data_IF_134730393803
#
_entry.id   IF_134730393803
#
_cell.length_a   1.000
_cell.length_b   1.000
_cell.length_c   1.000
_cell.angle_alpha   90.00
_cell.angle_beta   90.00
_cell.angle_gamma   90.00
#
_symmetry.space_group_name_H-M   'P 1'
#
loop_
_entity.id
_entity.type
_entity.pdbx_description
1 polymer ?
#
# COMPACT_ATOMS: atom_id res chain seq x y z
N UNK A 1 6.81 -3.27 8.79
CA UNK A 1 7.93 -2.19 8.86
C UNK A 1 9.10 -2.54 8.28
N UNK A 2 8.97 -1.74 6.96
CA UNK A 2 10.01 -2.58 5.91
C UNK A 2 11.37 -2.28 5.94
N UNK A 3 12.43 -2.79 5.95
CA UNK A 3 13.47 -2.55 5.40
C UNK A 3 14.54 -1.69 6.28
N UNK A 4 15.14 -2.34 7.27
CA UNK A 4 16.17 -2.19 8.27
C UNK A 4 15.67 -0.79 9.12
N UNK A 5 14.68 -0.05 9.56
CA UNK A 5 15.17 1.07 10.74
C UNK A 5 15.12 0.94 12.16
N UNK A 6 15.14 -0.22 12.66
CA UNK A 6 14.56 -1.00 13.65
C UNK A 6 15.61 0.00 14.69
N UNK A 7 17.16 -0.03 14.47
CA UNK A 7 18.32 0.33 15.19
C UNK A 7 18.01 1.58 15.22
N UNK A 8 18.26 2.37 13.97
CA UNK A 8 18.50 3.50 13.84
C UNK A 8 17.48 4.74 13.99
N UNK A 9 15.96 4.38 13.69
CA UNK A 9 15.35 4.77 14.09
C UNK A 9 14.68 5.05 16.22
N UNK A 10 15.07 3.90 16.33
CA UNK A 10 15.33 3.45 17.84
C UNK A 10 16.20 4.58 18.71
N UNK A 11 17.27 4.65 18.07
CA UNK A 11 18.40 5.84 18.13
C UNK A 11 17.69 7.16 18.47
N UNK A 12 16.73 7.11 17.35
CA UNK A 12 16.58 9.02 16.96
C UNK A 12 15.45 8.75 18.00
N UNK A 13 14.71 8.21 17.91
CA UNK A 13 13.46 8.02 18.99
C UNK A 13 13.80 8.62 20.59
N UNK A 14 14.97 7.72 20.29
CA UNK A 14 14.94 7.42 22.40
C UNK A 14 15.74 8.85 23.01
N UNK A 15 16.03 10.07 21.98
CA UNK A 15 16.69 11.17 22.17
C UNK A 15 15.54 12.36 22.43
N UNK A 16 13.75 11.91 21.59
CA UNK A 16 12.83 12.83 22.02
C UNK A 16 11.49 11.88 22.83
N UNK A 17 11.30 12.63 24.18
CA UNK A 17 10.26 11.64 24.84
C UNK A 17 9.31 11.44 23.90
N UNK A 18 8.72 12.20 23.14
CA UNK A 18 7.32 11.86 22.53
C UNK A 18 7.08 11.20 21.47
N UNK A 19 8.41 10.88 20.62
CA UNK A 19 9.05 10.29 19.66
C UNK A 19 9.06 8.72 20.08
N UNK A 20 9.70 8.92 21.55
CA UNK A 20 9.78 7.38 22.55
C UNK A 20 8.72 6.86 21.84
N UNK A 21 7.45 7.77 23.02
CA UNK A 21 6.36 7.08 23.50
C UNK A 21 6.02 7.03 21.86
N UNK A 22 5.71 7.09 20.89
CA UNK A 22 5.23 6.97 19.49
C UNK A 22 6.08 6.23 19.04
N UNK A 23 6.69 5.61 19.23
CA UNK A 23 7.56 4.60 19.03
C UNK A 23 7.06 3.01 19.47
N UNK A 24 7.12 2.87 20.78
CA UNK A 24 6.75 1.91 21.63
C UNK A 24 5.07 1.93 21.15
N UNK A 25 4.25 2.74 21.08
CA UNK A 25 3.17 2.45 21.00
C UNK A 25 2.92 1.88 19.39
N UNK A 26 3.41 2.35 18.21
CA UNK A 26 3.56 1.63 17.18
C UNK A 26 4.34 -0.06 17.55
N UNK A 27 4.74 -0.27 18.37
CA UNK A 27 6.08 -1.36 18.41
C UNK A 27 4.71 -2.45 19.15
N UNK A 28 4.58 -1.99 20.54
CA UNK A 28 2.94 -2.64 20.97
C UNK A 28 1.90 -2.94 20.49
N UNK A 29 1.81 -2.14 19.20
CA UNK A 29 0.69 -2.30 18.45
C UNK A 29 0.32 -3.77 17.24
N UNK A 30 1.86 -3.30 16.91
CA UNK A 30 2.36 -4.64 15.85
C UNK A 30 2.81 -6.04 16.42
N UNK A 31 3.22 -6.03 17.90
CA UNK A 31 2.89 -7.40 18.25
C UNK A 31 1.71 -7.24 18.96
N UNK A 32 0.81 -7.12 19.10
CA UNK A 32 -0.53 -7.15 18.82
C UNK A 32 -1.17 -8.35 17.88
N UNK A 33 -0.91 -7.36 16.74
CA UNK A 33 -1.24 -7.19 15.62
C UNK A 33 -0.80 -9.20 14.70
N UNK A 34 0.67 -9.31 15.47
CA UNK A 34 1.18 -10.46 15.39
C UNK A 34 0.77 -11.50 15.90
N UNK A 35 0.52 -11.04 17.73
CA UNK A 35 -0.55 -12.47 18.32
C UNK A 35 -2.21 -12.41 17.86
N UNK A 36 -2.92 -12.19 16.83
CA UNK A 36 -4.03 -12.10 16.64
C UNK A 36 -4.75 -11.10 17.91
N UNK A 37 -4.10 -10.18 18.48
CA UNK A 37 -4.90 -9.37 19.58
C UNK A 37 -5.28 -8.27 18.99
N UNK A 38 -6.60 -7.42 19.38
CA UNK A 38 -7.09 -6.14 18.79
C UNK A 38 -6.72 -4.99 19.73
N UNK A 39 -6.15 -4.92 20.67
CA UNK A 39 -5.78 -3.93 21.13
C UNK A 39 -4.66 -4.29 22.38
N UNK A 40 -3.82 -3.38 23.02
CA UNK A 40 -2.48 -3.06 23.98
C UNK A 40 -2.50 -2.34 24.78
N UNK A 41 -2.42 -3.28 26.23
CA UNK A 41 -2.48 -1.51 27.36
C UNK A 41 -1.23 -1.27 27.05
N UNK A 42 -0.33 -1.28 26.88
CA UNK A 42 1.12 -1.09 26.58
C UNK A 42 0.79 0.28 25.62
N UNK A 43 0.21 0.23 24.64
CA UNK A 43 -0.19 0.93 23.61
C UNK A 43 -0.97 2.00 24.17
N UNK A 44 -1.76 1.64 25.23
CA UNK A 44 -2.59 2.63 25.67
C UNK A 44 -1.93 3.86 26.74
N UNK A 45 -1.21 3.07 27.61
CA UNK A 45 -0.27 3.80 28.68
C UNK A 45 0.53 4.36 27.87
N UNK A 46 1.50 4.17 26.84
CA UNK A 46 1.87 5.23 25.81
C UNK A 46 1.66 6.36 25.45
N UNK A 47 -0.10 5.82 25.17
CA UNK A 47 -0.54 6.92 24.24
C UNK A 47 -1.10 8.27 25.12
N UNK A 48 -1.53 7.66 26.22
CA UNK A 48 -1.88 8.51 27.23
C UNK A 48 -0.95 9.49 28.28
N UNK A 49 0.34 8.95 28.02
CA UNK A 49 1.63 10.04 28.16
C UNK A 49 2.54 10.80 26.82
N UNK A 50 1.94 10.14 25.86
CA UNK A 50 2.50 11.27 24.44
C UNK A 50 1.71 12.06 24.65
N UNK A 51 -0.07 12.20 25.07
CA UNK A 51 -0.87 12.87 24.76
C UNK A 51 -0.62 14.30 25.53
N UNK A 52 -0.36 13.82 26.75
CA UNK A 52 0.24 15.15 27.64
C UNK A 52 1.68 16.08 27.52
N UNK A 53 2.55 14.81 26.99
CA UNK A 53 3.88 15.78 26.56
C UNK A 53 3.53 16.62 25.18
N UNK A 54 2.65 16.26 24.44
CA UNK A 54 2.26 17.00 23.00
C UNK A 54 1.36 18.23 23.22
N UNK A 55 0.68 18.37 24.57
CA UNK A 55 -0.20 19.45 25.07
C UNK A 55 0.87 20.43 25.43
N UNK A 56 1.99 19.86 26.18
CA UNK A 56 2.73 20.65 26.69
C UNK A 56 3.59 20.95 25.66
N UNK A 57 4.00 20.82 24.31
CA UNK A 57 4.86 21.17 23.09
C UNK A 57 3.64 21.92 22.46
N UNK A 58 2.26 22.10 22.55
CA UNK A 58 1.66 22.17 21.65
C UNK A 58 1.10 24.14 22.04
N UNK A 59 1.13 23.96 23.65
CA UNK A 59 0.93 25.31 24.28
C UNK A 59 2.13 26.20 24.06
N UNK A 60 3.32 25.80 24.15
CA UNK A 60 4.44 26.62 23.28
C UNK A 60 4.37 27.14 22.17
N UNK A 61 4.22 28.02 21.20
CA UNK A 61 4.56 28.70 20.31
C UNK A 61 5.85 27.93 19.18
N UNK A 62 7.10 27.93 20.06
CA UNK A 62 8.07 27.22 19.39
C UNK A 62 8.07 25.68 19.39
N UNK A 63 8.11 25.02 20.87
CA UNK A 63 7.83 23.70 20.25
C UNK A 63 6.65 23.05 19.40
N UNK A 64 5.43 23.91 18.95
CA UNK A 64 4.78 23.62 18.42
C UNK A 64 5.51 22.85 16.98
N UNK A 65 6.04 24.36 16.97
CA UNK A 65 6.76 24.39 15.59
C UNK A 65 8.09 23.71 15.19
N UNK A 66 8.35 22.61 16.38
CA UNK A 66 9.77 21.80 16.03
C UNK A 66 9.19 20.72 15.19
N UNK A 67 10.17 20.21 14.31
CA UNK A 67 10.55 18.93 13.31
C UNK A 67 10.37 17.63 14.06
N UNK A 68 10.72 17.67 15.58
CA UNK A 68 10.00 16.42 15.88
C UNK A 68 8.87 16.36 16.65
N UNK A 69 8.19 17.47 17.00
CA UNK A 69 6.77 17.69 16.87
C UNK A 69 5.81 17.61 15.90
N UNK A 70 5.86 17.87 14.42
CA UNK A 70 5.38 17.86 13.57
C UNK A 70 5.55 15.94 13.19
N UNK A 71 6.52 15.80 13.45
CA UNK A 71 7.22 14.43 13.08
C UNK A 71 5.98 13.32 14.08
N UNK A 72 5.82 13.62 15.60
CA UNK A 72 5.34 13.21 16.56
C UNK A 72 3.75 12.57 16.07
N UNK A 73 3.02 13.71 15.30
CA UNK A 73 1.41 14.05 14.96
C UNK A 73 1.62 13.14 13.62
N UNK A 74 2.24 13.08 12.78
CA UNK A 74 2.62 12.05 11.72
C UNK A 74 2.56 11.08 12.13
N UNK A 75 3.62 10.46 12.94
CA UNK A 75 3.24 9.48 13.39
C UNK A 75 1.84 8.53 14.41
N UNK A 76 1.20 9.65 14.49
CA UNK A 76 -0.21 9.63 15.59
C UNK A 76 -1.04 9.04 14.23
N UNK A 77 -0.72 9.86 13.43
CA UNK A 77 -1.81 9.95 12.27
C UNK A 77 -1.77 8.90 11.72
N UNK A 78 -0.45 8.06 11.04
CA UNK A 78 0.06 6.97 10.57
C UNK A 78 -0.51 5.61 12.02
N UNK A 79 -0.35 5.66 13.32
CA UNK A 79 -1.08 5.17 13.90
C UNK A 79 -2.16 4.44 13.94
N UNK A 80 -3.35 5.89 14.02
CA UNK A 80 -4.76 5.46 13.69
C UNK A 80 -5.09 5.05 13.10
N UNK A 81 -4.23 5.29 11.36
CA UNK A 81 -4.76 4.51 9.89
C UNK A 81 -4.48 3.11 10.18
N UNK A 82 -3.26 3.05 10.63
CA UNK A 82 -2.73 1.74 10.64
C UNK A 82 -4.12 0.99 11.74
N UNK A 83 -4.56 1.43 12.53
CA UNK A 83 -5.85 0.73 13.87
C UNK A 83 -7.33 1.02 13.47
N UNK A 84 -7.23 1.31 12.02
CA UNK A 84 -8.27 1.77 11.06
C UNK A 84 -9.67 2.50 11.90
N UNK A 85 -9.12 3.51 12.32
CA UNK A 85 -9.02 4.81 13.23
C UNK A 85 -9.26 6.45 12.12
N UNK A 86 -9.76 6.33 10.58
CA UNK A 86 -9.09 7.05 10.11
C UNK A 86 -10.25 8.68 10.18
N UNK A 87 -10.66 8.69 10.93
CA UNK A 87 -11.82 9.99 11.67
C UNK A 87 -10.86 10.74 12.71
N UNK A 88 -10.09 9.94 13.45
CA UNK A 88 -9.12 10.30 14.41
C UNK A 88 -7.71 10.90 14.01
N UNK A 89 -7.06 10.15 12.69
CA UNK A 89 -6.46 10.23 11.65
C UNK A 89 -6.47 11.57 11.15
N UNK A 90 -7.91 12.25 10.95
CA UNK A 90 -8.30 13.22 9.91
C UNK A 90 -7.72 14.35 10.84
N UNK A 91 -8.02 14.53 11.91
CA UNK A 91 -8.01 15.65 13.41
C UNK A 91 -6.53 15.79 13.48
N UNK A 92 -5.81 14.89 13.02
CA UNK A 92 -4.20 14.92 12.98
C UNK A 92 -3.50 15.69 12.02
N UNK A 93 -4.14 14.74 10.23
CA UNK A 93 -3.89 15.38 9.50
C UNK A 93 -4.28 16.76 9.39
N UNK A 94 -5.10 17.61 9.68
CA UNK A 94 -5.36 18.93 9.98
C UNK A 94 -4.75 19.62 10.70
N UNK A 95 -4.44 19.20 11.79
CA UNK A 95 -3.37 19.25 12.88
C UNK A 95 -1.59 20.01 12.00
N UNK A 96 -1.43 19.02 11.30
CA UNK A 96 -0.32 18.80 10.92
C UNK A 96 -0.40 19.98 9.25
N UNK A 97 -1.85 20.09 8.97
CA UNK A 97 -1.68 20.98 7.62
C UNK A 97 -0.99 22.63 8.46
N UNK A 98 -1.97 22.85 9.88
CA UNK A 98 -1.65 24.07 10.47
C UNK A 98 -0.17 24.70 10.39
N UNK A 99 0.19 23.38 11.38
CA UNK A 99 1.93 23.59 12.10
C UNK A 99 2.84 23.53 10.41
N UNK A 100 2.65 22.53 9.35
CA UNK A 100 3.38 22.83 8.32
C UNK A 100 3.26 23.91 7.50
N UNK A 101 1.98 24.46 7.44
CA UNK A 101 1.89 26.12 7.27
C UNK A 101 2.49 26.60 8.16
N UNK A 102 2.58 26.95 9.41
CA UNK A 102 3.11 27.83 10.35
C UNK A 102 5.01 27.88 10.19
N UNK A 103 5.18 26.26 9.69
CA UNK A 103 6.87 26.08 9.25
C UNK A 103 7.16 26.53 8.24
N UNK A 104 6.56 26.90 7.17
CA UNK A 104 7.01 27.71 6.12
C UNK A 104 6.36 26.46 4.93
N UNK A 105 5.53 25.67 4.73
CA UNK A 105 5.67 24.54 4.15
C UNK A 105 6.54 23.66 4.16
N UNK A 106 5.90 22.57 3.20
CA UNK A 106 6.45 21.28 3.45
C UNK A 106 8.24 20.76 3.32
N UNK A 107 8.68 22.27 2.18
CA UNK A 107 10.09 21.98 2.08
C UNK A 107 10.90 22.78 3.28
N UNK A 108 10.34 23.53 4.16
CA UNK A 108 11.25 23.42 4.98
C UNK A 108 11.67 22.76 6.22
N UNK A 109 10.52 21.71 6.38
CA UNK A 109 10.53 20.50 7.02
C UNK A 109 11.89 20.04 7.10
N UNK A 110 12.62 19.84 8.78
CA UNK A 110 13.50 19.27 8.77
C UNK A 110 13.91 17.87 8.70
N UNK A 111 15.01 17.25 9.35
CA UNK A 111 15.33 15.68 9.65
C UNK A 111 15.40 15.09 8.37
N UNK A 112 15.95 15.12 7.65
CA UNK A 112 17.10 14.58 6.25
C UNK A 112 15.13 14.77 5.47
N UNK A 113 14.31 15.43 5.96
CA UNK A 113 13.32 14.83 4.96
C UNK A 113 12.16 14.04 5.63
N UNK A 114 12.50 13.21 6.77
CA UNK A 114 11.98 12.41 7.36
C UNK A 114 10.43 13.15 7.91
N UNK A 115 10.27 14.20 8.29
CA UNK A 115 8.84 14.45 8.86
C UNK A 115 7.95 14.59 8.02
N UNK A 116 8.72 15.54 6.42
CA UNK A 116 8.08 15.62 5.01
C UNK A 116 7.77 13.84 4.51
N UNK A 117 8.37 13.16 4.86
CA UNK A 117 7.81 11.80 4.15
C UNK A 117 6.59 11.23 5.09
N UNK A 118 6.97 11.55 6.64
CA UNK A 118 5.80 10.91 7.31
C UNK A 118 4.87 11.48 7.43
N UNK A 119 4.14 13.00 7.06
CA UNK A 119 3.88 14.05 6.81
C UNK A 119 2.69 12.95 5.55
N UNK A 120 3.42 13.48 4.17
CA UNK A 120 2.93 12.97 3.46
C UNK A 120 2.23 11.62 3.66
N UNK A 121 2.74 10.43 3.76
CA UNK A 121 2.72 9.06 3.85
C UNK A 121 1.28 8.89 4.85
N UNK A 122 1.15 9.99 6.10
CA UNK A 122 0.20 9.79 6.72
C UNK A 122 -1.28 10.84 6.13
N UNK A 123 -1.06 11.51 5.25
CA UNK A 123 -1.88 12.37 4.44
C UNK A 123 -2.90 11.24 2.91
N UNK A 124 -1.68 10.52 2.58
CA UNK A 124 -1.88 9.64 1.72
C UNK A 124 -3.11 8.69 2.44
N UNK A 125 -2.35 7.80 3.59
CA UNK A 125 -3.07 6.93 4.05
C UNK A 125 -4.53 7.44 4.54
N UNK A 126 -4.83 8.89 5.25
CA UNK A 126 -6.06 9.28 5.51
C UNK A 126 -6.77 9.33 4.51
N UNK A 127 -6.27 10.11 3.31
CA UNK A 127 -7.28 10.17 2.19
C UNK A 127 -7.54 8.65 1.27
N UNK A 128 -6.92 7.77 1.36
CA UNK A 128 -7.47 6.29 0.48
C UNK A 128 -8.45 5.77 2.38
N UNK A 129 -8.24 6.00 2.95
CA UNK A 129 -9.00 5.30 4.15
C UNK A 129 -10.36 5.86 4.26
N UNK A 130 -10.41 7.44 3.83
CA UNK A 130 -11.48 8.38 3.75
C UNK A 130 -12.11 8.54 1.93
N UNK A 131 -11.51 8.15 1.07
CA UNK A 131 -12.04 7.94 -0.26
C UNK A 131 -11.93 9.70 -0.74
N UNK A 132 -10.96 10.48 -0.08
CA UNK A 132 -11.21 11.89 -0.71
C UNK A 132 -9.24 12.33 -1.09
N UNK A 133 -9.20 13.44 -1.74
CA UNK A 133 -8.10 14.06 -2.67
C UNK A 133 -7.26 13.74 -0.96
N UNK A 134 -6.23 13.45 -1.30
CA UNK A 134 -5.11 14.24 -0.22
C UNK A 134 -4.29 15.62 -0.13
N UNK A 135 -4.28 15.75 0.93
CA UNK A 135 -4.26 17.12 1.09
C UNK A 135 -3.33 17.99 0.66
N UNK A 136 -1.92 17.35 0.94
CA UNK A 136 -0.62 17.30 0.41
C UNK A 136 -0.22 18.14 -0.57
N UNK A 137 0.59 18.93 -1.23
CA UNK A 137 0.68 19.00 -2.89
C UNK A 137 1.67 17.93 -2.90
N UNK A 138 1.54 17.02 -4.35
CA UNK A 138 2.34 16.11 -4.87
C UNK A 138 3.67 16.50 -5.56
N UNK A 139 4.78 16.20 -5.33
CA UNK A 139 6.06 16.82 -6.85
C UNK A 139 6.32 15.05 -7.18
N UNK A 140 6.65 15.03 -8.03
CA UNK A 140 7.34 13.56 -9.13
C UNK A 140 8.32 14.00 -9.14
N UNK A 141 9.25 14.98 -8.40
CA UNK A 141 10.95 15.26 -8.15
C UNK A 141 11.64 14.30 -7.12
N UNK A 142 11.70 13.16 -7.46
CA UNK A 142 12.43 12.14 -6.85
C UNK A 142 13.60 11.49 -7.12
N UNK A 143 14.90 11.90 -6.18
CA UNK A 143 16.20 11.20 -6.66
C UNK A 143 16.00 10.03 -7.79
N UNK A 144 17.08 9.38 -7.94
CA UNK A 144 17.05 8.15 -8.88
C UNK A 144 17.40 7.23 -7.88
N UNK A 145 16.87 5.69 -7.99
CA UNK A 145 17.41 4.80 -7.48
C UNK A 145 18.68 4.73 -8.07
N UNK A 146 19.51 4.23 -7.29
CA UNK A 146 20.92 4.02 -8.14
C UNK A 146 21.27 2.58 -8.13
N UNK A 147 21.07 1.61 -8.75
CA UNK A 147 21.68 0.12 -8.12
C UNK A 147 23.35 0.29 -8.30
N UNK A 148 23.38 -0.75 -7.34
CA UNK A 148 25.30 -1.00 -7.57
C UNK A 148 25.36 -1.56 -9.16
N UNK A 149 26.67 -0.98 -9.71
CA UNK A 149 26.98 -1.54 -11.25
C UNK A 149 26.80 -2.86 -11.32
N UNK A 150 27.66 -3.39 -10.41
CA UNK A 150 27.83 -4.96 -10.59
C UNK A 150 26.68 -5.76 -10.47
N UNK A 151 25.01 -5.49 -9.96
CA UNK A 151 24.05 -5.80 -9.80
C UNK A 151 23.32 -6.53 -11.72
N UNK A 152 23.02 -7.12 -11.75
CA UNK A 152 22.43 -8.22 -12.59
C UNK A 152 21.39 -6.83 -13.50
N UNK A 153 21.94 -6.55 -14.80
CA UNK A 153 20.88 -5.17 -15.25
C UNK A 153 19.54 -5.54 -15.10
N UNK A 154 18.59 -4.62 -13.90
CA UNK A 154 17.45 -4.53 -14.07
C UNK A 154 16.40 -4.46 -15.37
N UNK A 155 16.45 -5.60 -15.85
CA UNK A 155 16.11 -5.69 -17.87
C UNK A 155 14.02 -6.07 -17.31
N UNK A 156 13.71 -4.49 -16.88
CA UNK A 156 12.32 -4.82 -16.79
C UNK A 156 11.73 -6.19 -17.84
N UNK A 157 11.22 -7.13 -17.44
CA UNK A 157 10.53 -8.27 -18.49
C UNK A 157 9.55 -7.89 -19.36
N UNK A 158 10.20 -7.56 -20.40
CA UNK A 158 9.11 -7.16 -21.56
C UNK A 158 8.93 -8.19 -22.92
N UNK A 159 9.11 -9.33 -22.26
CA UNK A 159 8.87 -10.46 -23.01
C UNK A 159 7.35 -10.35 -23.26
N UNK A 160 7.03 -10.91 -24.44
CA UNK A 160 5.70 -11.03 -24.71
C UNK A 160 4.88 -11.86 -23.79
N UNK A 161 4.38 -11.05 -23.40
CA UNK A 161 3.23 -12.33 -22.37
C UNK A 161 3.62 -11.85 -20.75
N UNK A 162 4.43 -10.40 -20.75
CA UNK A 162 4.80 -10.22 -19.33
C UNK A 162 4.14 -9.23 -18.63
N UNK A 163 3.27 -8.83 -17.47
CA UNK A 163 2.46 -8.70 -17.12
C UNK A 163 2.43 -6.80 -17.45
N UNK A 164 4.37 -6.37 -17.56
CA UNK A 164 4.34 -5.06 -18.17
C UNK A 164 3.78 -4.55 -19.46
N UNK A 165 3.90 -5.71 -20.49
CA UNK A 165 3.29 -5.77 -21.85
C UNK A 165 1.88 -5.87 -21.64
N UNK A 166 0.94 -6.70 -21.10
CA UNK A 166 -0.47 -7.01 -20.51
C UNK A 166 -0.97 -5.55 -20.03
N UNK A 167 -0.25 -5.11 -19.45
CA UNK A 167 -0.51 -3.42 -18.77
C UNK A 167 -0.76 -2.20 -19.28
N UNK A 168 -0.06 -2.51 -20.65
CA UNK A 168 0.77 -1.59 -21.51
C UNK A 168 -0.82 -1.93 -22.50
N UNK A 169 -1.13 -2.97 -22.85
CA UNK A 169 -1.65 -3.14 -23.91
C UNK A 169 -3.40 -2.65 -23.04
N UNK A 170 -3.58 -3.30 -21.98
CA UNK A 170 -4.92 -2.33 -21.27
C UNK A 170 -4.91 -1.00 -21.46
N UNK A 171 -3.68 0.02 -20.56
CA UNK A 171 -3.93 1.35 -20.70
C UNK A 171 -4.03 1.69 -21.97
N UNK A 172 -3.17 1.71 -22.79
CA UNK A 172 -3.61 1.88 -24.49
C UNK A 172 -5.23 1.42 -24.71
N UNK A 173 -6.08 0.84 -23.70
CA UNK A 173 -7.42 0.32 -24.76
C UNK A 173 -7.99 0.98 -23.37
N UNK A 174 -7.70 1.25 -22.21
CA UNK A 174 -8.85 2.36 -21.05
C UNK A 174 -8.62 3.46 -21.45
N UNK A 175 -9.76 4.22 -21.36
CA UNK A 175 -9.64 5.84 -22.02
C UNK A 175 -9.01 6.95 -20.67
N UNK A 176 -8.52 6.06 -19.55
CA UNK A 176 -8.03 6.78 -18.63
C UNK A 176 -6.77 7.37 -18.49
N UNK A 177 -5.97 7.86 -17.53
CA UNK A 177 -4.77 8.81 -17.83
C UNK A 177 -3.60 7.59 -18.32
N UNK A 178 -2.45 8.28 -18.65
CA UNK A 178 -1.60 7.49 -18.88
C UNK A 178 -0.49 7.30 -18.15
N UNK A 179 -0.16 6.31 -16.69
CA UNK A 179 0.81 5.83 -16.22
C UNK A 179 1.12 5.02 -15.49
N UNK A 180 0.24 3.87 -15.17
CA UNK A 180 0.27 2.67 -15.05
C UNK A 180 0.80 1.43 -15.14
N UNK A 181 2.18 1.44 -16.51
CA UNK A 181 2.91 1.01 -16.87
C UNK A 181 3.89 1.62 -16.29
N UNK A 182 4.43 2.56 -16.51
CA UNK A 182 5.33 3.46 -15.19
C UNK A 182 5.36 2.97 -13.85
N UNK A 183 3.99 3.02 -12.60
CA UNK A 183 3.93 2.32 -12.01
C UNK A 183 4.17 0.93 -11.83
N UNK A 184 4.02 0.00 -12.66
CA UNK A 184 4.42 -1.46 -12.46
C UNK A 184 5.88 -1.46 -12.95
N UNK A 185 6.06 -0.78 -13.45
CA UNK A 185 7.88 -0.91 -13.74
C UNK A 185 8.25 -0.55 -12.37
N UNK A 186 8.10 0.51 -11.92
CA UNK A 186 8.61 1.14 -10.71
C UNK A 186 8.47 0.22 -9.51
N UNK A 187 7.35 -0.71 -9.43
CA UNK A 187 7.14 -1.50 -8.37
C UNK A 187 8.03 -2.70 -8.26
N UNK A 188 8.48 -3.63 -9.88
CA UNK A 188 9.18 -4.62 -10.65
C UNK A 188 10.22 -4.03 -9.86
N UNK A 189 11.14 -2.69 -10.34
CA UNK A 189 11.98 -2.16 -9.97
C UNK A 189 12.30 -1.74 -8.14
N UNK A 190 11.76 -1.56 -7.64
CA UNK A 190 11.75 -1.36 -6.36
C UNK A 190 11.62 -2.67 -5.59
N UNK A 191 11.16 -3.67 -6.01
CA UNK A 191 11.29 -5.15 -5.71
C UNK A 191 12.35 -5.97 -5.92
N UNK A 192 13.33 -5.36 -6.90
CA UNK A 192 14.51 -6.19 -7.18
C UNK A 192 15.38 -5.52 -6.57
N UNK A 193 15.59 -4.07 -6.11
CA UNK A 193 16.15 -3.48 -5.46
C UNK A 193 16.03 -4.19 -3.99
N UNK A 194 15.14 -4.06 -3.52
CA UNK A 194 15.08 -5.06 -2.03
C UNK A 194 15.35 -6.53 -1.95
N UNK A 195 15.03 -7.33 -3.35
CA UNK A 195 15.81 -8.43 -3.14
C UNK A 195 17.00 -8.58 -3.78
N UNK A 196 18.12 -7.62 -4.30
CA UNK A 196 19.26 -7.79 -4.48
C UNK A 196 19.89 -7.46 -3.36
N UNK A 197 19.17 -6.28 -2.55
CA UNK A 197 19.82 -5.54 -1.20
C UNK A 197 19.90 -6.85 0.15
N UNK A 198 20.69 -7.99 0.12
CA UNK A 198 20.52 -9.25 0.92
C UNK A 198 21.71 -8.47 1.98
N UNK A 199 21.23 -7.46 2.74
CA UNK A 199 21.69 -7.23 4.39
C UNK A 199 22.78 -7.12 4.52
N UNK A 200 23.71 -6.12 4.02
CA UNK A 200 24.73 -5.24 5.61
C UNK A 200 24.31 -3.77 4.09
N UNK A 201 24.58 -3.32 2.99
CA UNK A 201 25.33 -2.68 2.58
C UNK A 201 23.99 -1.39 1.97
N UNK A 202 22.60 -1.40 2.36
CA UNK A 202 22.05 -0.29 2.25
C UNK A 202 22.12 0.76 3.06
N UNK A 203 22.34 2.01 2.55
CA UNK A 203 22.84 2.84 2.83
C UNK A 203 22.13 4.14 3.60
N UNK A 204 22.35 4.91 4.77
CA UNK A 204 21.05 5.22 4.83
C UNK A 204 20.28 6.47 3.80
N UNK A 205 21.43 6.80 2.47
CA UNK A 205 20.54 7.64 1.22
C UNK A 205 19.85 6.25 0.86
N UNK A 206 19.89 4.97 0.59
CA UNK A 206 18.99 4.74 -0.29
C UNK A 206 17.85 4.61 0.58
N UNK A 207 18.00 3.81 1.82
CA UNK A 207 16.67 4.17 2.56
C UNK A 207 15.65 5.48 1.94
N UNK A 208 16.38 6.86 2.66
CA UNK A 208 15.55 7.74 2.17
C UNK A 208 14.74 7.91 0.75
N UNK A 209 15.52 7.24 -0.17
CA UNK A 209 15.25 7.12 -1.77
C UNK A 209 14.39 5.98 -1.71
N UNK A 210 14.42 5.04 -1.21
CA UNK A 210 13.52 4.00 -1.48
C UNK A 210 12.05 4.61 -0.69
N UNK A 211 12.02 5.29 0.43
CA UNK A 211 10.49 5.96 1.15
C UNK A 211 9.68 7.00 0.23
N UNK A 212 10.67 7.78 -0.41
CA UNK A 212 10.14 8.36 -1.51
C UNK A 212 9.43 8.05 -2.69
N UNK A 213 10.42 6.54 -2.90
CA UNK A 213 9.85 5.88 -4.14
C UNK A 213 8.42 5.41 -4.05
N UNK A 214 8.21 4.72 -2.40
CA UNK A 214 7.08 3.76 -2.39
C UNK A 214 5.81 5.05 -2.41
N UNK A 215 6.45 6.45 -1.80
CA UNK A 215 5.12 6.89 -1.95
C UNK A 215 5.02 7.85 -3.25
N UNK A 216 6.09 7.99 -3.83
CA UNK A 216 5.49 8.21 -5.07
C UNK A 216 4.34 7.16 -5.98
N UNK A 217 4.81 5.59 -6.15
CA UNK A 217 4.30 4.75 -6.93
C UNK A 217 2.94 4.63 -6.32
N UNK A 218 2.63 4.76 -4.88
CA UNK A 218 1.44 4.80 -4.26
C UNK A 218 0.30 6.28 -4.48
N UNK A 219 1.66 7.29 -4.30
CA UNK A 219 0.17 8.55 -4.83
C UNK A 219 -0.08 8.42 -6.58
N UNK A 220 0.73 8.35 -7.23
CA UNK A 220 0.41 7.92 -8.55
C UNK A 220 -0.66 7.18 -8.59
N UNK A 221 -0.71 5.88 -8.04
CA UNK A 221 -1.83 4.78 -8.33
C UNK A 221 -2.72 5.53 -7.77
N UNK A 222 -2.99 6.33 -6.87
CA UNK A 222 -4.05 6.93 -6.18
C UNK A 222 -4.59 7.84 -6.84
N UNK A 223 -3.98 8.93 -7.67
CA UNK A 223 -4.48 9.77 -8.21
C UNK A 223 -5.18 9.23 -9.35
N UNK A 224 -4.57 7.99 -9.81
CA UNK A 224 -5.18 7.80 -11.35
C UNK A 224 -6.93 7.20 -11.16
N UNK A 225 -6.88 6.41 -9.98
CA UNK A 225 -7.93 6.22 -9.10
C UNK A 225 -9.20 7.38 -9.04
N UNK A 226 -8.48 8.02 -8.50
CA UNK A 226 -9.56 9.47 -8.28
C UNK A 226 -9.81 10.30 -9.81
N UNK A 227 -8.88 10.15 -10.68
CA UNK A 227 -9.28 10.95 -11.90
C UNK A 227 -10.05 9.84 -12.62
N UNK A 228 -10.18 8.86 -12.62
CA UNK A 228 -10.96 7.82 -13.36
C UNK A 228 -12.63 8.29 -13.13
N UNK A 229 -12.56 8.09 -11.51
CA UNK A 229 -14.14 8.63 -10.65
C UNK A 229 -14.67 9.66 -11.60
N UNK A 230 -13.39 10.81 -12.02
CA UNK A 230 -14.42 12.09 -12.41
C UNK A 230 -14.54 11.71 -14.10
N UNK A 231 -13.73 11.12 -14.87
CA UNK A 231 -14.14 10.78 -16.22
C UNK A 231 -15.76 10.14 -16.65
N UNK A 232 -15.72 9.32 -15.65
CA UNK A 232 -16.91 8.52 -14.96
C UNK A 232 -18.35 9.20 -14.55
N UNK A 233 -18.06 10.61 -14.29
CA UNK A 233 -19.01 11.40 -13.89
C UNK A 233 -18.80 12.92 -13.88
N UNK A 234 -19.65 13.31 -14.66
CA UNK A 234 -19.80 15.10 -14.49
C UNK A 234 -20.75 15.26 -13.39
N UNK A 235 -19.80 15.52 -12.02
CA UNK A 235 -20.30 16.45 -11.08
C UNK A 235 -21.54 15.72 -10.09
N UNK A 236 -20.61 14.94 -9.04
CA UNK A 236 -20.90 14.51 -7.89
C UNK A 236 -20.49 13.54 -7.28
N UNK A 237 -19.77 13.74 -6.31
CA UNK A 237 -19.15 12.77 -5.25
C UNK A 237 -19.83 12.57 -4.76
N UNK A 238 -20.71 11.31 -4.65
CA UNK A 238 -20.87 10.21 -3.86
C UNK A 238 -22.29 9.33 -3.87
N UNK A 239 -22.36 9.14 -5.35
CA UNK A 239 -23.32 7.99 -5.96
C UNK A 239 -23.15 7.47 -7.25
N UNK A 240 -23.06 6.83 -7.31
CA UNK A 240 -22.82 5.42 -8.29
C UNK A 240 -21.22 5.60 -8.74
N UNK A 241 -20.55 4.47 -7.83
CA UNK A 241 -19.42 3.49 -8.38
C UNK A 241 -20.14 2.48 -9.01
N UNK A 242 -21.08 2.45 -9.24
CA UNK A 242 -21.96 1.08 -9.68
C UNK A 242 -22.75 1.02 -10.98
N UNK A 243 -22.14 2.37 -11.35
CA UNK A 243 -22.41 2.61 -13.65
C UNK A 243 -21.48 2.33 -14.08
N UNK A 244 -20.30 2.72 -13.77
CA UNK A 244 -18.98 3.75 -14.36
C UNK A 244 -18.27 2.71 -14.91
N UNK A 245 -18.40 1.02 -14.28
CA UNK A 245 -17.39 0.05 -15.00
C UNK A 245 -17.98 -0.91 -16.10
N UNK A 246 -18.58 -0.40 -17.25
CA UNK A 246 -19.10 -1.71 -17.92
C UNK A 246 -17.80 -1.74 -19.09
N UNK A 247 -16.91 -1.83 -19.18
CA UNK A 247 -16.17 -2.40 -19.73
C UNK A 247 -15.17 -2.96 -19.11
N UNK A 248 -14.55 -4.44 -19.54
CA UNK A 248 -13.34 -5.19 -18.93
C UNK A 248 -12.24 -4.51 -18.58
N UNK A 249 -11.74 -3.27 -19.08
CA UNK A 249 -10.43 -3.31 -19.25
C UNK A 249 -10.26 -2.11 -18.22
N UNK A 250 -11.48 -1.16 -18.37
CA UNK A 250 -11.41 -0.37 -16.69
C UNK A 250 -11.50 -0.70 -15.45
N UNK A 251 -12.60 -1.83 -15.54
CA UNK A 251 -12.67 -2.66 -14.10
C UNK A 251 -11.02 -3.51 -13.56
N UNK A 252 -10.27 -4.32 -15.13
CA UNK A 252 -9.08 -3.89 -14.98
C UNK A 252 -8.03 -3.28 -14.62
N UNK A 253 -8.17 -2.06 -15.22
CA UNK A 253 -7.11 -1.12 -14.69
C UNK A 253 -7.33 -0.05 -13.32
N UNK A 254 -8.31 -0.09 -13.16
CA UNK A 254 -9.02 0.47 -11.48
C UNK A 254 -8.13 -0.78 -10.49
N UNK A 255 -8.55 -2.00 -11.01
CA UNK A 255 -7.80 -3.57 -10.08
C UNK A 255 -6.37 -3.31 -10.01
N UNK A 256 -5.78 -2.79 -11.08
CA UNK A 256 -4.08 -2.45 -11.43
C UNK A 256 -3.97 -1.75 -10.44
N UNK A 257 -4.98 -0.54 -10.07
CA UNK A 257 -4.29 0.67 -9.41
C UNK A 257 -4.57 0.65 -8.08
N UNK A 258 -5.67 0.20 -7.32
CA UNK A 258 -5.50 -0.93 -6.03
C UNK A 258 -4.51 -1.66 -5.59
N UNK A 259 -4.14 -3.15 -6.40
CA UNK A 259 -3.52 -3.79 -6.42
C UNK A 259 -2.02 -2.87 -6.46
N UNK A 260 -1.63 -2.33 -7.13
CA UNK A 260 -0.17 -1.87 -6.73
C UNK A 260 -0.28 -0.97 -5.15
N UNK A 261 -0.84 -0.20 -4.82
CA UNK A 261 -0.86 0.26 -3.43
C UNK A 261 -0.67 -0.63 -2.62
N UNK A 262 -1.75 -1.97 -2.76
CA UNK A 262 -2.04 -2.99 -1.45
C UNK A 262 -0.68 -3.79 -1.53
N UNK A 263 0.50 -4.36 -3.00
CA UNK A 263 1.37 -4.57 -3.43
C UNK A 263 2.37 -3.57 -2.58
N UNK A 264 2.29 -2.47 -2.76
CA UNK A 264 3.47 -1.80 -2.41
C UNK A 264 3.53 -1.73 -0.34
N UNK A 265 2.31 -1.69 0.15
CA UNK A 265 2.22 -1.47 1.27
C UNK A 265 2.77 -3.01 1.82
N UNK A 266 2.01 -4.21 1.48
CA UNK A 266 2.12 -5.86 1.82
C UNK A 266 3.58 -6.30 1.85
N UNK A 267 3.89 -5.99 -0.02
CA UNK A 267 4.98 -6.93 -0.50
C UNK A 267 6.41 -5.96 -0.21
N UNK A 268 6.25 -4.82 -0.62
CA UNK A 268 7.39 -4.02 -0.32
C UNK A 268 7.39 -3.30 0.89
N UNK A 269 6.62 -2.37 2.00
CA UNK A 269 6.78 -1.86 2.82
C UNK A 269 6.48 -3.08 4.33
N UNK A 270 6.24 -4.46 4.17
CA UNK A 270 6.04 -5.74 4.94
C UNK A 270 5.19 -4.87 6.17
N UNK A 271 3.98 -4.58 5.27
CA UNK A 271 2.30 -4.09 6.43
C UNK A 271 2.05 -5.34 7.00
N UNK A 272 1.87 -5.72 7.74
CA UNK A 272 0.62 -7.07 8.01
C UNK A 272 -0.11 -6.91 7.81
N UNK A 273 -1.11 -7.85 7.00
CA UNK A 273 -2.63 -7.61 5.90
C UNK A 273 -3.33 -7.55 6.82
N UNK A 274 -3.23 -7.99 8.17
CA UNK A 274 -4.39 -7.65 8.97
C UNK A 274 -4.47 -5.66 9.51
N UNK A 275 -3.27 -5.21 9.53
CA UNK A 275 -3.41 -3.77 9.40
C UNK A 275 -4.89 -2.80 8.56
N UNK A 276 -4.84 -1.47 9.80
CA UNK A 276 -6.27 -1.10 8.76
C UNK A 276 -5.66 -0.56 7.72
N UNK A 277 -4.49 -0.16 7.25
CA UNK A 277 -4.44 0.66 6.08
C UNK A 277 -5.15 -0.43 4.83
N UNK A 278 -5.40 -1.40 5.06
CA UNK A 278 -5.92 -2.22 3.94
C UNK A 278 -7.39 -2.39 3.93
N UNK A 279 -8.11 -1.97 4.72
CA UNK A 279 -9.31 -1.92 4.83
C UNK A 279 -10.45 -1.33 4.14
N UNK A 280 -10.12 -0.18 3.71
CA UNK A 280 -10.77 0.44 2.43
C UNK A 280 -10.33 -0.34 0.61
N UNK A 281 -8.87 -0.47 0.72
CA UNK A 281 -8.03 -0.56 -0.43
C UNK A 281 -8.90 -1.81 -0.83
N UNK A 282 -8.82 -3.32 0.32
CA UNK A 282 -9.26 -4.26 -0.03
C UNK A 282 -10.94 -4.60 -0.32
N UNK A 283 -11.65 -3.90 0.15
CA UNK A 283 -13.17 -3.28 0.19
C UNK A 283 -13.29 -3.28 -1.33
N UNK A 284 -12.70 -2.06 -1.52
CA UNK A 284 -12.92 -1.60 -2.93
C UNK A 284 -12.45 -2.08 -4.06
N UNK A 285 -11.23 -3.08 -4.20
CA UNK A 285 -10.68 -4.00 -5.11
C UNK A 285 -11.75 -5.33 -4.89
N UNK A 286 -12.43 -5.63 -4.05
CA UNK A 286 -13.28 -6.46 -4.03
C UNK A 286 -14.37 -6.44 -5.21
N UNK A 287 -15.01 -5.31 -4.87
CA UNK A 287 -16.34 -4.64 -5.26
C UNK A 287 -15.58 -4.45 -6.91
N UNK A 288 -14.71 -4.02 -7.02
CA UNK A 288 -13.99 -3.83 -8.69
C UNK A 288 -14.30 -5.09 -8.92
N UNK A 289 -13.42 -6.16 -8.51
CA UNK A 289 -12.91 -7.60 -8.86
C UNK A 289 -14.20 -8.42 -9.38
N UNK A 290 -15.38 -8.03 -8.59
CA UNK A 290 -16.71 -8.80 -8.75
C UNK A 290 -17.63 -8.22 -10.23
N UNK A 291 -17.08 -7.24 -10.64
CA UNK A 291 -17.76 -7.03 -12.40
C UNK A 291 -16.25 -7.44 -13.28
N UNK A 292 -15.83 -8.04 -13.08
CA UNK A 292 -14.38 -8.64 -13.84
C UNK A 292 -14.99 -9.93 -14.32
N UNK A 293 -15.50 -10.34 -15.80
CA UNK A 293 -16.17 -11.36 -16.29
C UNK A 293 -13.72 -11.66 -15.83
N UNK A 294 -14.17 -12.51 -15.04
CA UNK A 294 -12.90 -13.52 -15.23
C UNK A 294 -12.50 -14.37 -16.11
N UNK A 295 -13.08 -15.20 -16.61
CA UNK A 295 -12.98 -16.24 -17.78
C UNK A 295 -12.36 -15.38 -18.92
N UNK A 296 -12.86 -14.15 -19.28
CA UNK A 296 -12.51 -13.24 -20.42
C UNK A 296 -11.49 -12.65 -20.25
N UNK A 297 -11.06 -12.17 -18.90
CA UNK A 297 -10.16 -11.80 -18.42
C UNK A 297 -8.84 -12.46 -18.22
N UNK A 298 -8.97 -13.40 -18.24
CA UNK A 298 -7.82 -14.64 -18.34
C UNK A 298 -7.13 -14.83 -19.84
N UNK A 299 -7.94 -15.14 -20.91
CA UNK A 299 -7.79 -14.99 -22.31
C UNK A 299 -7.48 -13.64 -22.31
N UNK A 300 -7.33 -12.59 -21.65
CA UNK A 300 -6.88 -11.65 -22.73
C UNK A 300 -5.37 -11.27 -21.55
N UNK A 301 -5.72 -11.00 -20.68
CA UNK A 301 -4.52 -10.76 -19.57
C UNK A 301 -4.71 -11.47 -18.24
N UNK A 302 -4.32 -12.27 -18.38
CA UNK A 302 -3.72 -13.77 -17.34
C UNK A 302 -3.16 -13.03 -16.38
N UNK A 303 -1.98 -12.39 -16.31
CA UNK A 303 -0.84 -12.67 -15.21
C UNK A 303 -1.28 -11.22 -14.58
N UNK A 304 -1.61 -10.15 -15.30
CA UNK A 304 -2.58 -9.07 -14.77
C UNK A 304 -3.27 -9.49 -13.67
N UNK A 305 -4.14 -10.25 -14.22
CA UNK A 305 -5.80 -10.50 -13.15
C UNK A 305 -5.40 -10.93 -12.44
N UNK A 306 -4.96 -12.19 -12.91
CA UNK A 306 -4.15 -13.23 -11.47
C UNK A 306 -3.29 -12.41 -10.23
N UNK A 307 -2.40 -11.27 -10.77
CA UNK A 307 -1.82 -10.80 -9.33
C UNK A 307 -2.84 -9.55 -9.16
N UNK A 308 -3.18 -9.30 -10.01
CA UNK A 308 -4.74 -8.19 -8.90
C UNK A 308 -5.79 -9.22 -7.84
N UNK A 309 -5.92 -10.60 -8.64
CA UNK A 309 -6.76 -11.30 -7.55
C UNK A 309 -6.14 -11.50 -6.78
N UNK A 310 -4.67 -12.57 -6.80
CA UNK A 310 -3.79 -13.13 -6.11
C UNK A 310 -3.00 -11.54 -4.52
N UNK A 311 -2.95 -10.39 -5.05
CA UNK A 311 -2.78 -9.57 -4.37
C UNK A 311 -3.85 -8.82 -3.54
N UNK A 312 -4.95 -9.26 -3.42
CA UNK A 312 -6.60 -8.82 -3.41
C UNK A 312 -6.40 -9.70 -1.77
N UNK A 313 -6.31 -10.88 -2.51
CA UNK A 313 -6.53 -12.11 -1.86
C UNK A 313 -5.78 -12.46 -0.48
N UNK A 314 -4.62 -12.22 -0.64
CA UNK A 314 -3.18 -12.10 0.24
C UNK A 314 -3.37 -11.05 0.90
N UNK A 315 -3.93 -9.56 0.75
CA UNK A 315 -4.54 -8.83 1.60
C UNK A 315 -5.60 -8.53 2.20
N UNK A 316 -6.48 -9.41 2.16
CA UNK A 316 -7.71 -9.76 2.68
C UNK A 316 -7.44 -10.67 3.73
N UNK A 317 -6.41 -11.24 4.42
CA UNK A 317 -6.31 -11.91 5.25
C UNK A 317 -6.54 -11.56 6.74
N UNK A 318 -7.73 -12.44 7.09
CA UNK A 318 -8.53 -12.24 8.13
C UNK A 318 -9.87 -11.11 7.96
N UNK A 319 -10.46 -10.65 6.87
CA UNK A 319 -11.30 -10.11 6.48
C UNK A 319 -12.46 -10.85 5.48
N UNK A 320 -13.97 -10.49 5.52
CA UNK A 320 -14.62 -11.16 5.19
C UNK A 320 -14.42 -10.92 3.42
N UNK A 321 -14.25 -10.15 2.54
CA UNK A 321 -13.58 -9.96 1.39
C UNK A 321 -12.69 -11.49 0.90
N UNK A 322 -11.96 -11.59 2.00
CA UNK A 322 -11.37 -13.00 1.31
C UNK A 322 -11.70 -14.03 0.70
N UNK A 323 -13.56 -14.74 1.08
CA UNK A 323 -13.89 -15.54 0.37
C UNK A 323 -14.37 -14.80 -0.93
N UNK A 324 -14.29 -13.57 -1.27
CA UNK A 324 -15.00 -13.35 -1.92
C UNK A 324 -13.63 -13.42 -3.41
N UNK A 325 -12.68 -13.36 -3.35
CA UNK A 325 -11.42 -13.65 -4.14
C UNK A 325 -11.27 -15.16 -4.14
N UNK A 326 -11.50 -15.73 -3.37
CA UNK A 326 -11.18 -17.40 -3.13
C UNK A 326 -12.32 -17.95 -4.46
N UNK A 327 -13.63 -17.22 -4.08
CA UNK A 327 -14.83 -17.66 -4.99
C UNK A 327 -14.55 -17.24 -6.42
N UNK A 328 -13.74 -16.05 -6.65
CA UNK A 328 -13.59 -15.68 -8.14
C UNK A 328 -12.80 -16.65 -9.00
N UNK A 329 -11.22 -17.51 -8.15
CA UNK A 329 -10.66 -17.54 -9.06
C UNK A 329 -10.61 -19.14 -8.69
N UNK A 330 -11.69 -19.56 -7.76
CA UNK A 330 -12.19 -21.03 -7.71
C UNK A 330 -12.72 -21.01 -9.55
N UNK A 331 -14.02 -20.13 -9.16
CA UNK A 331 -14.42 -19.46 -11.05
C UNK A 331 -13.51 -19.97 -12.04
N UNK A 332 -12.57 -19.28 -12.23
CA UNK A 332 -11.65 -19.82 -13.15
C UNK A 332 -11.12 -20.98 -13.23
N UNK A 333 -10.70 -21.68 -12.08
CA UNK A 333 -10.35 -22.94 -12.24
C UNK A 333 -11.34 -24.30 -12.41
N UNK A 334 -12.69 -23.70 -12.43
CA UNK A 334 -13.80 -24.61 -12.73
C UNK A 334 -14.08 -24.21 -14.46
N UNK A 335 -13.02 -23.83 -15.10
CA UNK A 335 -12.99 -24.06 -16.65
C UNK A 335 -12.82 -24.67 -17.13
N UNK A 336 -13.35 -25.40 -18.16
CA UNK A 336 -13.43 -26.82 -19.29
C UNK A 336 -12.05 -26.79 -19.60
N UNK A 337 -11.39 -25.64 -20.01
CA UNK A 337 -9.94 -25.51 -20.75
C UNK A 337 -8.73 -25.52 -19.55
N UNK A 338 -8.78 -25.22 -18.19
CA UNK A 338 -8.37 -25.08 -17.33
C UNK A 338 -7.80 -26.45 -16.80
N UNK A 339 -6.45 -26.97 -17.05
CA UNK A 339 -6.59 -28.01 -16.40
C UNK A 339 -5.25 -28.43 -15.74
N UNK A 340 -4.61 -27.36 -14.95
CA UNK A 340 -3.59 -27.36 -14.28
C UNK A 340 -3.66 -26.21 -13.00
N UNK A 341 -3.59 -26.15 -11.53
CA UNK A 341 -3.95 -25.34 -10.48
C UNK A 341 -2.67 -25.16 -10.44
N UNK A 342 -1.31 -25.76 -10.31
CA UNK A 342 -0.15 -25.50 -10.22
C UNK A 342 0.65 -24.58 -11.21
N UNK A 343 0.41 -24.61 -12.80
CA UNK A 343 0.96 -23.85 -13.32
C UNK A 343 0.09 -22.64 -13.02
N UNK A 344 -1.20 -22.49 -12.68
CA UNK A 344 -1.50 -21.40 -12.41
C UNK A 344 -0.64 -20.34 -10.77
N UNK A 345 -0.62 -21.49 -9.74
CA UNK A 345 0.28 -20.55 -9.03
C UNK A 345 1.56 -20.33 -9.43
N UNK A 346 2.36 -21.00 -10.19
CA UNK A 346 3.43 -20.90 -10.74
C UNK A 346 3.56 -19.58 -11.37
N UNK A 347 2.37 -19.59 -12.37
CA UNK A 347 2.09 -17.98 -13.05
C UNK A 347 2.17 -16.52 -12.22
N UNK A 348 0.94 -16.93 -10.83
CA UNK A 348 1.05 -15.50 -9.76
C UNK A 348 2.82 -15.16 -8.74
N UNK A 349 3.52 -16.54 -9.08
CA UNK A 349 4.33 -16.30 -8.72
C UNK A 349 5.18 -15.43 -9.23
N UNK A 350 5.53 -15.35 -11.02
CA UNK A 350 6.38 -14.85 -11.55
C UNK A 350 5.82 -13.31 -12.50
N UNK A 351 4.86 -13.10 -12.34
CA UNK A 351 4.01 -12.28 -12.52
C UNK A 351 4.58 -10.80 -12.14
N UNK A 352 4.82 -10.80 -10.66
CA UNK A 352 5.79 -9.37 -10.19
C UNK A 352 6.30 -10.27 -9.04
N UNK A 353 8.12 -9.96 -9.44
CA UNK A 353 8.79 -10.86 -8.42
C UNK A 353 8.51 -10.29 -7.42
N UNK A 354 8.58 -11.21 -6.20
CA UNK A 354 7.63 -11.50 -5.19
C UNK A 354 8.81 -11.57 -3.81
N UNK A 355 8.24 -10.71 -2.77
CA UNK A 355 8.88 -10.81 -1.59
C UNK A 355 8.72 -12.02 -0.59
N UNK A 356 9.51 -12.40 0.21
CA UNK A 356 9.42 -13.56 1.26
C UNK A 356 7.63 -13.53 2.09
N UNK A 357 7.83 -11.94 2.42
CA UNK A 357 6.63 -12.02 3.10
C UNK A 357 5.69 -11.96 2.27
N UNK A 358 5.43 -11.35 0.75
CA UNK A 358 4.53 -11.68 0.24
C UNK A 358 3.92 -13.00 -0.11
N UNK A 359 4.86 -13.85 -0.38
CA UNK A 359 4.95 -15.11 -0.55
C UNK A 359 4.28 -15.95 -0.02
N UNK A 360 4.72 -15.72 1.65
CA UNK A 360 3.82 -16.41 2.38
C UNK A 360 2.12 -16.10 2.67
N UNK A 361 1.57 -15.05 1.75
CA UNK A 361 0.56 -14.50 2.34
C UNK A 361 -0.27 -14.76 0.81
N UNK A 362 0.63 -15.34 -0.19
CA UNK A 362 -0.21 -15.42 -1.10
C UNK A 362 -0.57 -17.26 -1.15
N UNK A 363 0.72 -17.94 -0.23
CA UNK A 363 0.53 -19.64 -0.14
C UNK A 363 -1.10 -19.75 0.83
N UNK A 364 -0.75 -19.00 1.92
CA UNK A 364 -1.96 -18.78 2.72
C UNK A 364 -3.38 -18.83 2.01
N UNK A 365 -3.33 -18.05 1.14
CA UNK A 365 -4.22 -17.29 -0.24
C UNK A 365 -4.53 -18.91 -1.34
N UNK A 366 -3.58 -19.27 -1.70
CA UNK A 366 -3.48 -20.76 -2.17
C UNK A 366 -4.61 -22.15 -1.38
N UNK A 367 -3.75 -21.96 0.33
CA UNK A 367 -4.38 -22.81 0.86
C UNK A 367 -5.90 -23.02 0.83
N UNK A 368 -6.33 -21.71 1.38
CA UNK A 368 -8.31 -21.26 1.24
C UNK A 368 -8.68 -21.96 -0.20
N UNK A 369 -8.48 -21.48 -0.87
CA UNK A 369 -8.71 -22.05 -2.61
C UNK A 369 -8.91 -23.48 -2.55
N UNK A 370 -7.88 -24.33 -2.02
CA UNK A 370 -7.25 -25.61 -2.08
C UNK A 370 -8.65 -26.13 -1.02
N UNK A 371 -8.84 -25.60 -0.26
CA UNK A 371 -9.96 -26.20 1.13
C UNK A 371 -10.73 -26.35 0.92
N UNK A 372 -11.17 -24.93 -0.24
CA UNK A 372 -12.62 -24.60 -0.94
C UNK A 372 -13.05 -26.33 -1.85
N UNK A 373 -12.16 -26.35 -2.72
CA UNK A 373 -11.78 -27.40 -3.43
C UNK A 373 -12.21 -28.72 -2.84
N UNK A 374 -11.46 -29.39 -2.46
CA UNK A 374 -12.06 -30.24 -1.46
C UNK A 374 -12.93 -30.66 -0.40
N UNK A 375 -13.70 -29.35 0.21
CA UNK A 375 -15.07 -29.60 0.73
C UNK A 375 -16.30 -29.55 -0.42
N UNK A 376 -15.63 -29.25 -1.98
CA UNK A 376 -16.43 -29.51 -2.86
C UNK A 376 -16.84 -31.31 -3.27
N UNK A 377 -15.19 -31.61 -3.36
CA UNK A 377 -14.85 -33.30 -4.05
C UNK A 377 -15.68 -34.07 -2.69
N UNK A 378 -15.94 -33.47 -1.57
CA UNK A 378 -16.46 -34.48 -0.57
C UNK A 378 -17.63 -34.20 -0.45
N UNK A 379 -18.69 -33.22 -1.05
CA UNK A 379 -19.82 -33.18 -1.03
C UNK A 379 -20.98 -33.66 -2.17
#
# INVERSE_FOLDING_TARGET
MPVNMKTDWFEFASTDDALLHAFLIMSALHICILRGRTSSVDAFRHQTKLVKVLNDRLSDPILSCLDSTILVISCLALIEILNASPLAAAAHIEALGQLITRRGGLMKLGLNGTVRRKALWADLGNAIAQQIKPRFPYSSDISPITLPPDSIQPTVDTSPGSIYVEVSNLEAQASGPSDLCAIIRDLQYLCLVINSANRTDITQIDRLVLSDHFYDVERRAYDLLLTQDVYSHNGLLSVAMHDALTDLSSALYMGCCLAAIIYSCLALREIPPQAGVFNQLVTNLARVAQKIDVSQAYCRYPKTLLWVLGTGGAAAQGRTERMQFVKLLDHLLQEPWMHNCDAMRDEVQYAIHITPVYLAALIDFWDDIEEMQNMRDVC
#
